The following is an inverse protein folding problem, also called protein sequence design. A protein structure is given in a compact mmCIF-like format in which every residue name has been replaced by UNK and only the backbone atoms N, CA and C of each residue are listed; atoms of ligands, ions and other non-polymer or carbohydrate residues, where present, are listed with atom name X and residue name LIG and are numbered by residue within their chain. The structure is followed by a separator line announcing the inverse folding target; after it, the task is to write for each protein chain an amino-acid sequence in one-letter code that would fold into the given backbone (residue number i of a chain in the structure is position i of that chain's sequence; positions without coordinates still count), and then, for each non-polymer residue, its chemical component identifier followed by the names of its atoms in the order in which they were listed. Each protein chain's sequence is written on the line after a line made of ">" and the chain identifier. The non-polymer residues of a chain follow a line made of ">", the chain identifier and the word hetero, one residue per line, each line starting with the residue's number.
data_IF_947157667360
#
_entry.id   IF_947157667360
#
_cell.length_a   1.000
_cell.length_b   1.000
_cell.length_c   1.000
_cell.angle_alpha   90.00
_cell.angle_beta   90.00
_cell.angle_gamma   90.00
#
_symmetry.space_group_name_H-M   'P 1'
#
loop_
_entity.id
_entity.type
_entity.pdbx_description
1 polymer ?
#
# COMPACT_ATOMS: atom_id res chain seq x y z
N UNK A 1 4.16 14.52 14.21
CA UNK A 1 4.51 14.03 12.77
C UNK A 1 3.72 15.10 12.12
N UNK A 2 3.89 15.77 10.72
CA UNK A 2 2.93 16.44 10.38
C UNK A 2 2.50 15.63 9.14
N UNK A 3 1.20 14.91 9.00
CA UNK A 3 0.32 13.89 8.16
C UNK A 3 -0.43 14.71 7.34
N UNK A 4 0.00 14.40 5.62
CA UNK A 4 -0.81 14.67 4.76
C UNK A 4 -2.50 14.30 4.50
N UNK A 5 -2.94 15.29 3.91
CA UNK A 5 -4.55 14.83 3.74
C UNK A 5 -4.46 13.83 2.14
N UNK A 6 -5.53 12.72 2.30
CA UNK A 6 -5.43 11.64 1.29
C UNK A 6 -5.66 12.82 0.02
N UNK A 7 -6.18 13.65 -0.33
CA UNK A 7 -7.02 14.40 -0.99
C UNK A 7 -5.94 15.19 -1.81
N UNK A 8 -5.10 15.74 -1.36
CA UNK A 8 -3.27 16.61 -1.65
C UNK A 8 -2.40 15.17 -1.99
N UNK A 9 -2.09 14.17 -1.35
CA UNK A 9 -1.74 13.26 -1.57
C UNK A 9 -2.31 12.51 -3.14
N UNK A 10 -3.30 12.72 -3.64
CA UNK A 10 -4.09 12.22 -4.78
C UNK A 10 -3.49 12.89 -5.88
N UNK A 11 -3.90 14.13 -5.47
CA UNK A 11 -3.25 14.99 -6.42
C UNK A 11 -1.72 15.30 -6.89
N UNK A 12 -0.85 15.21 -5.91
CA UNK A 12 0.47 15.45 -5.58
C UNK A 12 1.12 14.01 -7.31
N UNK A 13 0.12 12.65 -6.81
CA UNK A 13 0.39 11.34 -6.94
C UNK A 13 0.19 11.38 -8.82
N UNK A 14 -1.12 12.12 -8.87
CA UNK A 14 -1.47 12.31 -10.73
C UNK A 14 -0.87 13.20 -11.12
N UNK A 15 -0.44 13.88 -10.94
CA UNK A 15 0.31 15.45 -11.71
C UNK A 15 1.56 14.69 -11.68
N UNK A 16 2.33 13.67 -11.32
CA UNK A 16 3.73 13.43 -12.42
C UNK A 16 3.73 12.44 -12.76
N UNK A 17 4.86 12.67 -13.72
CA UNK A 17 5.53 12.19 -15.03
C UNK A 17 4.86 10.49 -15.03
N UNK A 18 5.63 10.29 -14.16
CA UNK A 18 5.32 8.88 -13.64
C UNK A 18 3.63 7.87 -13.43
N UNK A 19 3.16 6.60 -13.75
CA UNK A 19 2.16 6.63 -13.08
C UNK A 19 1.73 6.67 -11.63
N UNK A 20 0.82 7.24 -11.18
CA UNK A 20 0.52 7.33 -9.68
C UNK A 20 0.45 5.62 -8.86
N UNK A 21 1.56 5.53 -7.84
CA UNK A 21 1.56 4.55 -7.28
C UNK A 21 1.51 4.72 -5.67
N UNK A 22 0.38 4.61 -5.07
CA UNK A 22 -0.13 4.98 -3.77
C UNK A 22 -0.39 3.12 -3.03
N UNK A 23 -0.20 3.25 -1.55
CA UNK A 23 -0.43 2.33 -0.84
C UNK A 23 -0.88 2.63 0.46
N UNK A 24 -2.02 1.77 0.61
CA UNK A 24 -3.17 1.49 1.82
C UNK A 24 -2.89 0.80 3.00
N UNK A 25 -2.68 1.11 3.86
CA UNK A 25 -2.73 0.04 4.95
C UNK A 25 -4.02 -0.17 5.93
N UNK A 26 -4.10 -1.37 6.09
CA UNK A 26 -6.09 -1.75 6.94
C UNK A 26 -5.11 -2.14 7.56
N UNK A 27 -5.66 -2.00 8.90
CA UNK A 27 -5.53 -2.60 10.20
C UNK A 27 -3.77 -3.29 10.14
N UNK A 28 -2.72 -2.06 10.00
CA UNK A 28 -1.72 -2.05 10.02
C UNK A 28 -1.17 -1.94 11.29
N UNK A 29 -1.22 -2.49 12.55
CA UNK A 29 -0.74 -1.62 13.97
C UNK A 29 0.91 -1.76 14.46
N UNK A 30 1.49 -2.64 13.85
CA UNK A 30 3.13 -2.05 14.11
C UNK A 30 3.45 -1.12 13.54
N UNK A 31 4.42 -0.45 14.15
CA UNK A 31 5.08 0.64 13.96
C UNK A 31 5.96 0.67 13.13
N UNK A 32 7.11 -0.91 13.19
CA UNK A 32 7.71 -1.78 12.38
C UNK A 32 7.52 -1.90 11.16
N UNK A 33 6.33 -2.80 10.92
CA UNK A 33 5.58 -2.95 9.29
C UNK A 33 5.31 -1.70 8.83
N UNK A 34 4.73 -0.42 9.75
CA UNK A 34 4.62 0.82 8.92
C UNK A 34 5.87 1.09 8.33
N UNK A 35 6.81 1.60 9.22
CA UNK A 35 8.41 2.25 8.94
C UNK A 35 8.80 1.18 7.72
N UNK A 36 8.98 -0.19 8.04
CA UNK A 36 9.32 -1.18 6.38
C UNK A 36 8.52 -1.17 5.01
N UNK A 37 7.27 -0.50 5.35
CA UNK A 37 6.42 -0.37 4.33
C UNK A 37 6.65 1.01 3.73
N UNK A 38 7.11 2.02 4.00
CA UNK A 38 7.08 3.48 3.98
C UNK A 38 8.51 3.28 3.13
N UNK A 39 9.73 2.46 3.86
CA UNK A 39 11.38 2.35 3.12
C UNK A 39 10.68 1.69 1.79
N UNK A 40 10.05 0.91 1.84
CA UNK A 40 9.73 0.05 0.34
C UNK A 40 9.07 1.07 -0.79
N UNK A 41 7.75 1.64 -0.37
CA UNK A 41 7.39 2.81 -1.16
C UNK A 41 8.24 3.65 -1.91
N UNK A 42 9.54 4.19 -0.98
CA UNK A 42 10.05 4.91 -1.43
C UNK A 42 11.03 4.54 -2.41
N UNK A 43 11.48 3.74 -2.23
CA UNK A 43 12.68 2.56 -2.53
C UNK A 43 12.04 2.25 -3.98
N UNK A 44 11.22 2.16 -4.35
CA UNK A 44 10.38 1.00 -5.54
C UNK A 44 8.95 2.44 -6.19
N UNK A 45 9.70 3.84 -6.14
CA UNK A 45 9.14 4.74 -6.73
C UNK A 45 7.99 4.84 -6.34
N UNK A 46 7.22 4.74 -5.37
CA UNK A 46 5.29 5.02 -5.17
C UNK A 46 5.74 6.17 -4.33
N UNK A 47 4.26 6.90 -4.14
CA UNK A 47 4.26 8.63 -4.08
C UNK A 47 3.67 8.87 -2.66
N UNK A 48 2.88 7.55 -2.00
CA UNK A 48 3.10 8.31 -0.46
C UNK A 48 2.40 6.34 -0.06
N UNK A 49 1.70 6.66 1.20
CA UNK A 49 0.85 5.66 2.02
C UNK A 49 -0.05 6.38 2.79
N UNK A 50 -1.47 6.19 2.84
CA UNK A 50 -2.06 6.27 3.87
C UNK A 50 -2.56 5.73 4.83
N UNK A 51 -2.62 5.96 5.69
CA UNK A 51 -3.03 5.20 6.90
C UNK A 51 -4.56 5.11 7.97
N UNK A 52 -5.54 4.83 8.14
CA UNK A 52 -6.58 5.11 9.14
C UNK A 52 -6.05 5.60 9.88
N UNK A 53 -7.03 6.74 10.60
CA UNK A 53 -6.89 7.48 11.61
C UNK A 53 -7.36 6.88 13.06
N UNK A 54 -7.79 5.47 12.67
CA UNK A 54 -7.87 4.98 14.20
C UNK A 54 -7.12 3.22 13.62
N UNK A 55 -7.36 2.34 14.97
CA UNK A 55 -6.82 1.13 14.75
C UNK A 55 -5.46 1.23 13.91
N UNK A 56 -4.43 2.13 13.90
CA UNK A 56 -3.14 1.71 12.94
C UNK A 56 -2.17 2.31 13.51
N UNK A 57 -0.96 1.67 13.12
CA UNK A 57 0.41 3.01 13.70
C UNK A 57 0.36 3.59 13.32
N UNK A 58 1.10 4.62 13.36
CA UNK A 58 1.42 6.29 13.68
C UNK A 58 2.84 6.16 13.32
N UNK A 59 3.28 7.65 12.59
CA UNK A 59 4.62 7.64 12.37
C UNK A 59 5.02 7.73 14.05
N UNK A 60 5.80 6.80 14.59
CA UNK A 60 6.19 6.74 15.97
C UNK A 60 7.82 6.94 15.37
N UNK A 61 8.94 6.84 16.61
CA UNK A 61 10.26 7.04 16.33
C UNK A 61 10.31 5.79 16.36
N UNK A 62 10.14 4.66 16.67
CA UNK A 62 10.13 3.49 15.83
C UNK A 62 9.86 3.13 14.23
N UNK A 63 8.92 3.41 13.76
CA UNK A 63 8.41 3.95 12.51
C UNK A 63 9.47 4.61 11.56
N UNK A 64 9.67 6.04 12.37
CA UNK A 64 10.78 6.42 12.13
C UNK A 64 12.26 5.72 11.16
N UNK A 65 12.67 5.34 12.54
CA UNK A 65 14.02 4.54 12.44
C UNK A 65 14.12 3.73 11.49
N UNK A 66 12.46 2.49 11.37
CA UNK A 66 12.44 1.34 10.25
C UNK A 66 12.74 1.56 9.26
N UNK A 67 11.89 3.13 9.15
CA UNK A 67 11.72 3.48 7.63
C UNK A 67 13.40 4.10 6.72
N UNK A 68 14.38 3.90 7.62
CA UNK A 68 15.69 5.04 7.55
C UNK A 68 15.68 5.95 6.90
N UNK A 69 15.03 6.63 7.74
CA UNK A 69 14.44 8.14 7.04
C UNK A 69 13.39 8.98 6.52
N UNK A 70 13.03 7.62 5.29
CA UNK A 70 12.53 7.35 3.90
C UNK A 70 10.71 8.40 4.21
N UNK A 71 10.67 8.09 6.14
CA UNK A 71 9.44 8.73 6.62
C UNK A 71 9.23 10.34 6.46
N UNK A 72 10.47 10.90 5.89
CA UNK A 72 10.96 12.45 5.86
C UNK A 72 10.80 12.76 4.40
N UNK A 73 11.06 12.17 3.14
CA UNK A 73 10.59 12.21 1.89
C UNK A 73 9.56 11.53 1.54
N UNK A 74 9.12 10.51 1.89
CA UNK A 74 7.84 10.10 1.57
C UNK A 74 6.74 10.84 2.38
N UNK A 75 5.40 11.10 1.69
CA UNK A 75 4.36 11.63 2.37
C UNK A 75 3.32 10.44 2.88
N UNK A 76 3.16 10.51 3.95
CA UNK A 76 2.42 9.40 5.24
C UNK A 76 0.94 10.81 5.21
N UNK A 77 -0.18 10.20 4.73
CA UNK A 77 -1.60 10.72 4.55
C UNK A 77 -2.32 10.18 6.34
N UNK A 78 -3.24 10.55 7.02
CA UNK A 78 -3.98 9.99 7.48
C UNK A 78 -5.52 10.03 7.21
N UNK A 79 -6.42 8.82 6.85
CA UNK A 79 -7.56 8.69 6.38
C UNK A 79 -8.94 9.02 7.67
N UNK A 80 -9.56 9.66 7.53
CA UNK A 80 -10.74 9.67 8.51
C UNK A 80 -11.58 8.24 7.98
N UNK A 81 -11.56 7.71 7.16
CA UNK A 81 -12.32 6.82 6.55
C UNK A 81 -11.54 6.06 5.56
N UNK A 82 -10.97 5.07 5.89
CA UNK A 82 -10.03 4.15 4.42
C UNK A 82 -11.20 4.38 3.48
N UNK A 83 -12.45 3.69 3.69
CA UNK A 83 -12.81 2.68 2.48
C UNK A 83 -13.40 4.32 1.83
N UNK A 84 -13.67 5.09 2.23
CA UNK A 84 -14.28 6.59 1.52
C UNK A 84 -13.25 6.84 0.25
N UNK A 85 -11.86 6.70 1.02
CA UNK A 85 -10.59 6.99 0.79
C UNK A 85 -10.45 6.06 -0.85
N UNK A 86 -10.65 5.02 -0.36
CA UNK A 86 -10.47 4.06 -1.74
C UNK A 86 -11.34 4.78 -2.58
N UNK A 87 -12.62 4.47 -2.10
CA UNK A 87 -13.56 4.96 -3.01
C UNK A 87 -13.22 5.85 -4.58
N UNK A 88 -12.88 7.21 -3.52
CA UNK A 88 -12.51 8.50 -4.09
C UNK A 88 -11.01 8.00 -5.36
N UNK A 89 -10.20 7.38 -4.52
CA UNK A 89 -9.18 6.67 -5.43
C UNK A 89 -9.35 6.25 -6.63
N UNK A 90 -10.59 5.24 -6.55
CA UNK A 90 -10.80 4.31 -7.81
C UNK A 90 -11.83 5.48 -8.55
N UNK A 91 -12.84 6.05 -8.09
CA UNK A 91 -13.36 6.98 -8.82
C UNK A 91 -12.07 8.19 -9.63
N UNK A 92 -11.14 8.06 -9.05
CA UNK A 92 -10.32 9.12 -9.82
C UNK A 92 -9.41 8.28 -10.78
N UNK A 93 -9.93 7.13 -10.76
CA UNK A 93 -9.25 6.28 -11.79
C UNK A 93 -7.99 5.37 -11.66
N UNK A 94 -7.60 5.00 -10.36
CA UNK A 94 -6.94 4.51 -9.67
C UNK A 94 -7.11 3.01 -9.64
N UNK A 95 -6.24 1.96 -10.25
CA UNK A 95 -6.77 0.21 -9.96
C UNK A 95 -6.64 -0.12 -8.55
N UNK A 96 -7.52 -0.56 -7.87
CA UNK A 96 -7.25 -0.75 -6.35
C UNK A 96 -7.02 -2.06 -6.29
N UNK A 97 -5.76 -2.46 -5.77
CA UNK A 97 -5.06 -3.53 -5.85
C UNK A 97 -5.05 -4.25 -4.15
N UNK A 98 -6.00 -5.41 -3.64
CA UNK A 98 -5.39 -5.67 -2.40
C UNK A 98 -4.79 -6.55 -2.24
N UNK A 99 -3.76 -7.31 -1.13
CA UNK A 99 -2.95 -8.35 -1.09
C UNK A 99 -3.81 -9.04 -0.23
N UNK A 100 -3.79 -10.50 -0.45
CA UNK A 100 -4.36 -11.65 0.16
C UNK A 100 -4.20 -12.61 0.33
N UNK A 101 -3.78 -13.88 1.09
CA UNK A 101 -2.84 -15.11 0.42
C UNK A 101 -4.07 -15.88 -0.22
N UNK A 102 -5.69 -15.60 0.30
CA UNK A 102 -6.92 -16.08 -0.84
C UNK A 102 -6.98 -15.79 -1.76
N UNK A 103 -6.25 -14.42 -2.85
CA UNK A 103 -6.69 -13.92 -3.31
C UNK A 103 -6.74 -14.74 -4.70
N UNK A 104 -7.51 -14.59 -5.73
CA UNK A 104 -8.08 -15.12 -6.94
C UNK A 104 -7.02 -14.99 -8.35
N UNK A 105 -6.25 -14.12 -7.77
CA UNK A 105 -5.34 -13.51 -9.26
C UNK A 105 -3.73 -13.18 -8.62
N UNK A 106 -3.22 -13.81 -9.24
CA UNK A 106 -1.53 -14.04 -9.35
C UNK A 106 -0.92 -13.20 -9.16
N UNK A 107 -0.20 -12.60 -8.44
CA UNK A 107 0.96 -11.03 -8.68
C UNK A 107 1.37 -11.20 -10.42
N UNK A 108 1.65 -12.47 -10.75
CA UNK A 108 2.24 -12.54 -12.24
C UNK A 108 1.53 -12.09 -12.97
N UNK A 109 -0.21 -12.08 -13.07
CA UNK A 109 -1.09 -11.94 -13.93
C UNK A 109 -1.38 -10.65 -13.84
N UNK A 110 -0.97 -10.08 -13.07
CA UNK A 110 -1.07 -8.21 -12.24
C UNK A 110 -0.33 -7.42 -13.42
N UNK A 111 -1.57 -6.35 -13.84
CA UNK A 111 -1.30 -4.91 -14.77
C UNK A 111 -1.26 -3.90 -14.06
N UNK A 112 -0.15 -3.94 -13.72
CA UNK A 112 0.37 -2.11 -12.57
C UNK A 112 1.25 -1.55 -13.28
N UNK A 113 1.00 -1.33 -14.76
CA UNK A 113 1.40 -0.60 -15.32
C UNK A 113 1.41 1.22 -15.46
N UNK A 114 -0.67 1.07 -15.07
CA UNK A 114 -1.25 2.25 -14.92
C UNK A 114 -1.39 3.01 -13.56
N UNK A 115 -1.89 3.72 -13.06
CA UNK A 115 -2.04 4.45 -11.56
C UNK A 115 -2.46 3.42 -10.91
N UNK A 116 -1.96 2.75 -9.64
CA UNK A 116 -2.46 1.71 -8.84
C UNK A 116 -2.26 2.00 -7.64
N UNK A 117 -3.26 1.75 -6.68
CA UNK A 117 -3.28 1.49 -4.95
C UNK A 117 -3.22 0.28 -4.35
N UNK A 118 -2.00 -0.06 -4.13
CA UNK A 118 -1.88 -1.31 -3.50
C UNK A 118 -2.29 -0.80 -1.46
N UNK A 119 -3.36 -2.36 -1.61
CA UNK A 119 -3.67 -2.43 -0.30
C UNK A 119 -3.13 -3.53 0.42
N UNK A 120 -3.10 -3.12 1.42
CA UNK A 120 -1.79 -4.07 2.08
C UNK A 120 -2.72 -4.27 4.11
N UNK A 121 -3.31 -5.25 4.12
CA UNK A 121 -3.93 -6.15 5.09
C UNK A 121 -3.16 -6.49 6.54
N UNK A 122 -3.61 -6.58 7.81
CA UNK A 122 -3.33 -7.24 8.37
C UNK A 122 -2.40 -8.21 8.50
N UNK A 123 -1.41 -9.44 9.37
CA UNK A 123 -1.23 -10.57 8.75
C UNK A 123 -1.94 -11.59 9.55
N UNK A 124 -2.61 -12.71 8.98
CA UNK A 124 -3.43 -13.68 10.13
C UNK A 124 -5.02 -12.76 9.51
N UNK A 125 -5.02 -11.45 9.42
CA UNK A 125 -6.59 -11.50 9.42
C UNK A 125 -7.31 -11.22 8.01
N UNK A 126 -5.83 -10.34 7.09
CA UNK A 126 -5.80 -9.93 5.74
C UNK A 126 -6.42 -8.67 5.60
N UNK A 127 -7.22 -8.82 4.75
CA UNK A 127 -8.22 -7.28 3.96
C UNK A 127 -9.48 -7.46 5.38
N UNK A 128 -9.99 -6.27 5.57
CA UNK A 128 -11.01 -6.63 6.16
C UNK A 128 -11.87 -6.42 4.91
N UNK A 129 -13.68 -7.06 4.93
CA UNK A 129 -14.64 -6.78 4.59
C UNK A 129 -14.84 -5.85 3.24
N UNK A 130 -15.36 -4.66 4.05
CA UNK A 130 -15.24 -3.62 3.65
C UNK A 130 -14.27 -2.81 2.35
N UNK A 131 -13.56 -2.97 2.84
CA UNK A 131 -11.91 -2.58 2.33
C UNK A 131 -12.00 -4.18 0.80
N UNK A 132 -11.68 -5.34 1.02
CA UNK A 132 -12.02 -5.98 0.07
C UNK A 132 -13.23 -5.91 -1.21
N UNK A 133 -14.69 -5.07 -0.69
CA UNK A 133 -15.10 -4.44 -1.33
C UNK A 133 -14.92 -3.69 -2.55
N UNK A 134 -13.88 -2.95 -2.35
CA UNK A 134 -13.61 -1.41 -2.56
C UNK A 134 -12.23 -2.18 -3.92
N UNK A 135 -11.63 -3.72 -3.83
CA UNK A 135 -10.78 -3.50 -4.69
C UNK A 135 -10.89 -4.35 -5.81
N UNK A 136 -10.25 -3.74 -7.47
CA UNK A 136 -10.52 -4.38 -8.55
C UNK A 136 -10.28 -5.39 -8.59
N UNK A 137 -9.17 -6.11 -7.81
CA UNK A 137 -8.28 -7.28 -7.69
C UNK A 137 -7.39 -7.75 -6.32
N UNK A 138 -8.15 -8.88 -6.00
CA UNK A 138 -7.25 -9.49 -4.90
C UNK A 138 -6.49 -10.14 -5.33
N UNK A 139 -5.13 -9.97 -4.80
CA UNK A 139 -3.84 -10.50 -5.48
C UNK A 139 -3.07 -11.02 -4.72
N UNK A 140 -2.68 -12.70 -4.89
CA UNK A 140 -1.57 -13.69 -4.10
C UNK A 140 -0.22 -13.86 -4.69
N UNK A 141 0.75 -14.05 -3.71
CA UNK A 141 2.01 -14.10 -4.40
C UNK A 141 2.14 -15.48 -4.28
N UNK A 142 2.61 -15.70 -5.60
CA UNK A 142 2.82 -17.32 -5.97
C UNK A 142 4.29 -17.93 -4.73
N UNK A 143 3.69 -18.87 -4.11
CA UNK A 143 4.34 -19.56 -3.26
C UNK A 143 4.90 -20.91 -3.29
N UNK A 144 6.31 -21.43 -3.44
CA UNK A 144 6.98 -22.55 -3.62
C UNK A 144 6.77 -23.45 -2.59
N UNK A 145 6.88 -22.98 -1.58
CA UNK A 145 7.08 -23.71 -0.10
C UNK A 145 5.83 -23.60 0.50
N UNK A 146 5.68 -24.42 2.03
CA UNK A 146 4.48 -24.90 2.72
C UNK A 146 4.25 -23.59 3.39
N UNK A 147 4.24 -22.46 3.47
CA UNK A 147 4.31 -21.26 4.45
C UNK A 147 2.95 -20.37 3.02
N UNK A 148 1.97 -20.55 4.63
CA UNK A 148 0.90 -19.50 3.66
C UNK A 148 0.60 -18.19 3.67
N UNK A 149 1.10 -17.53 4.11
CA UNK A 149 1.77 -15.98 3.80
C UNK A 149 2.98 -15.72 4.54
N UNK A 150 3.24 -14.11 4.20
CA UNK A 150 4.58 -13.39 4.43
C UNK A 150 3.75 -12.44 5.40
N UNK A 151 4.68 -12.08 6.13
CA UNK A 151 4.28 -10.87 6.54
C UNK A 151 4.15 -9.78 6.36
N UNK A 152 3.51 -8.93 6.41
CA UNK A 152 2.47 -7.40 5.43
C UNK A 152 3.71 -6.83 4.84
N UNK A 153 4.72 -6.52 5.66
CA UNK A 153 5.86 -5.81 4.73
C UNK A 153 6.80 -6.37 4.12
N UNK A 154 6.85 -7.45 4.09
CA UNK A 154 7.75 -8.60 3.21
C UNK A 154 6.54 -8.70 1.62
N UNK A 155 5.12 -8.88 2.02
CA UNK A 155 4.53 -9.15 1.06
C UNK A 155 4.62 -7.55 -0.13
N UNK A 156 4.33 -6.63 1.11
CA UNK A 156 4.65 -5.48 0.23
C UNK A 156 5.63 -5.00 -0.40
N UNK A 157 6.64 -5.10 0.13
CA UNK A 157 7.90 -4.92 -0.60
C UNK A 157 8.07 -6.05 -1.85
N UNK A 158 7.21 -7.40 -1.53
CA UNK A 158 7.42 -8.31 -2.93
C UNK A 158 6.69 -7.66 -4.21
N UNK A 159 5.50 -6.99 -3.72
CA UNK A 159 4.23 -6.82 -4.81
C UNK A 159 4.71 -5.22 -5.36
N UNK A 160 5.62 -4.36 -4.78
CA UNK A 160 6.04 -3.09 -5.02
C UNK A 160 7.44 -3.18 -5.84
N UNK A 161 7.81 -4.52 -5.47
CA UNK A 161 9.11 -4.70 -6.51
C UNK A 161 8.60 -5.49 -7.79
N UNK A 162 7.57 -5.70 -7.72
CA UNK A 162 7.28 -6.17 -9.50
C UNK A 162 6.37 -5.34 -10.00
N UNK A 163 5.55 -4.45 -9.43
CA UNK A 163 5.49 -3.12 -10.39
C UNK A 163 6.15 -2.11 -10.74
N UNK A 164 7.55 -2.30 -10.01
CA UNK A 164 8.66 -1.14 -10.58
C UNK A 164 9.03 -2.28 -11.63
N UNK A 165 9.35 -3.45 -11.35
CA UNK A 165 9.57 -4.25 -13.05
C UNK A 165 9.29 -3.48 -13.64
N UNK A 166 7.22 -3.67 -13.86
CA UNK A 166 6.95 -3.66 -14.62
C UNK A 166 7.05 -1.99 -15.39
N UNK A 167 7.31 -1.37 -14.15
CA UNK A 167 7.33 0.03 -15.48
C UNK A 167 8.80 0.52 -15.87
N UNK A 168 9.41 -0.66 -15.27
CA UNK A 168 10.70 -0.17 -15.86
C UNK A 168 10.91 -0.76 -17.12
N UNK A 169 10.02 -1.40 -17.91
CA UNK A 169 9.97 -2.28 -19.27
C UNK A 169 9.69 -1.26 -20.55
#
# INVERSE_FOLDING_TARGET
>A
YDYAHPDDMLKAATTDVSPALLVALDNISDPRNLGAIVRSVAAFGGHGVVIPQRRSASVTAVAWRTSAGAAARLRVARATNLNRTLKSWGDAGLQIVGLDAGGDTELDALDATGPTVVVVGSEGKGLSRLVREHCDAIVSIPMAGPTESLNASVAAGVVLAEIARQRRS
#
